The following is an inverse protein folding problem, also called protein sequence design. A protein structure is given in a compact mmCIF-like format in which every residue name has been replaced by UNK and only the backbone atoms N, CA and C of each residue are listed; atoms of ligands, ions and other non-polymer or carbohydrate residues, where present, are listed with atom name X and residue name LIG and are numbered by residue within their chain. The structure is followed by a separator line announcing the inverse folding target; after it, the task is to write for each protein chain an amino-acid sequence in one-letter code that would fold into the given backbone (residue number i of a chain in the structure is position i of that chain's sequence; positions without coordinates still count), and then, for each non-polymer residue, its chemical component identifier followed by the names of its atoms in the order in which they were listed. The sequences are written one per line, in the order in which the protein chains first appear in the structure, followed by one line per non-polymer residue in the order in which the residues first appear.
data_IF_698581674712
#
_entry.id   IF_698581674712
#
_cell.length_a   1.000
_cell.length_b   1.000
_cell.length_c   1.000
_cell.angle_alpha   90.00
_cell.angle_beta   90.00
_cell.angle_gamma   90.00
#
_symmetry.space_group_name_H-M   'P 1'
#
loop_
_entity.id
_entity.type
_entity.pdbx_description
1 polymer ?
#
# COMPACT_ATOMS: atom_id res chain seq x y z
N UNK A 1 -17.38 -19.87 22.84
CA UNK A 1 -18.60 -19.98 23.46
C UNK A 1 -19.51 -18.76 22.88
N UNK A 2 -19.04 -17.89 22.59
CA UNK A 2 -19.98 -16.52 21.91
C UNK A 2 -20.22 -17.27 20.31
N UNK A 3 -20.05 -18.34 19.49
CA UNK A 3 -20.78 -19.04 18.67
C UNK A 3 -21.69 -19.57 19.26
N UNK A 4 -21.99 -20.38 20.17
CA UNK A 4 -23.09 -21.36 21.02
C UNK A 4 -24.34 -19.95 21.40
N UNK A 5 -23.95 -18.85 21.64
CA UNK A 5 -24.95 -17.99 21.66
C UNK A 5 -25.38 -17.31 20.52
N UNK A 6 -24.88 -16.81 19.62
CA UNK A 6 -25.41 -16.55 18.84
C UNK A 6 -26.49 -17.67 17.54
N UNK A 7 -25.97 -19.01 18.24
CA UNK A 7 -26.98 -19.94 17.38
C UNK A 7 -28.47 -20.18 17.94
N UNK A 8 -28.34 -19.68 19.90
CA UNK A 8 -29.56 -19.93 20.67
C UNK A 8 -30.68 -19.19 20.26
N UNK A 9 -30.24 -17.36 19.98
CA UNK A 9 -30.62 -16.10 19.74
C UNK A 9 -31.69 -16.42 18.27
N UNK A 10 -30.50 -17.43 17.24
CA UNK A 10 -31.64 -17.24 15.72
C UNK A 10 -32.85 -18.41 15.66
N UNK A 11 -33.10 -19.15 16.95
CA UNK A 11 -33.61 -20.36 17.05
C UNK A 11 -35.39 -20.18 17.77
N UNK A 12 -35.08 -19.32 18.69
CA UNK A 12 -35.94 -19.23 19.99
C UNK A 12 -36.27 -17.77 20.42
N UNK A 13 -35.75 -16.59 19.60
CA UNK A 13 -36.60 -15.55 19.70
C UNK A 13 -36.74 -14.55 20.95
N UNK A 14 -36.22 -14.90 21.47
CA UNK A 14 -35.54 -13.78 22.79
C UNK A 14 -34.66 -15.03 24.31
N UNK A 15 -33.84 -14.36 24.11
CA UNK A 15 -33.06 -14.44 25.66
C UNK A 15 -33.72 -13.65 26.53
N UNK A 16 -33.88 -14.91 27.42
CA UNK A 16 -34.55 -14.18 28.88
C UNK A 16 -33.46 -13.50 29.93
N UNK A 17 -33.77 -12.53 30.43
CA UNK A 17 -33.24 -10.73 30.82
C UNK A 17 -32.10 -11.54 32.46
N UNK A 18 -32.29 -12.71 32.74
CA UNK A 18 -31.52 -13.17 33.64
C UNK A 18 -30.17 -13.85 33.50
N UNK A 19 -29.99 -13.52 32.34
CA UNK A 19 -28.10 -13.82 31.68
C UNK A 19 -27.37 -12.42 31.25
N UNK A 20 -27.63 -11.49 32.13
CA UNK A 20 -27.14 -10.41 31.78
C UNK A 20 -26.57 -9.83 32.85
N UNK A 21 -25.77 -10.87 33.94
CA UNK A 21 -24.96 -10.36 35.22
C UNK A 21 -23.69 -10.71 35.33
N UNK A 22 -23.07 -11.18 34.85
CA UNK A 22 -21.88 -11.63 35.18
C UNK A 22 -20.80 -10.83 33.65
N UNK A 23 -20.76 -9.84 33.52
CA UNK A 23 -19.24 -8.94 32.86
C UNK A 23 -19.92 -7.70 33.02
N UNK A 24 -19.33 -7.27 33.77
CA UNK A 24 -19.11 -6.12 34.26
C UNK A 24 -18.37 -5.85 34.76
N UNK A 25 -17.06 -4.99 34.96
CA UNK A 25 -15.95 -4.37 35.94
C UNK A 25 -14.76 -5.74 35.59
N UNK A 26 -13.36 -5.23 35.33
CA UNK A 26 -13.17 -3.90 35.91
C UNK A 26 -11.90 -3.59 34.13
N UNK A 27 -11.61 -2.02 34.05
CA UNK A 27 -10.66 -1.00 33.51
C UNK A 27 -11.28 0.27 33.82
N UNK A 28 -10.81 1.17 35.08
CA UNK A 28 -10.06 2.34 34.93
C UNK A 28 -10.26 2.28 36.71
N UNK A 29 -8.73 2.45 36.59
CA UNK A 29 -8.07 3.48 38.03
C UNK A 29 -6.97 4.08 37.62
N UNK A 30 -6.37 5.09 36.88
CA UNK A 30 -5.49 5.89 37.83
C UNK A 30 -4.06 5.46 37.72
N UNK A 31 -3.17 5.70 36.46
CA UNK A 31 -1.92 6.16 36.73
C UNK A 31 -1.60 7.68 37.24
N UNK A 32 -1.63 8.07 38.13
CA UNK A 32 -0.94 9.19 38.56
C UNK A 32 0.40 9.18 38.08
N UNK A 33 1.50 9.94 37.72
CA UNK A 33 2.89 9.87 37.36
C UNK A 33 3.30 10.16 38.69
N UNK A 34 4.04 9.06 39.22
CA UNK A 34 4.99 9.20 40.51
C UNK A 34 6.14 9.67 40.06
N UNK A 35 6.57 11.10 40.32
CA UNK A 35 7.78 11.64 40.44
C UNK A 35 8.48 10.74 41.30
N UNK A 36 9.74 9.90 41.01
CA UNK A 36 10.96 9.41 41.67
C UNK A 36 11.86 10.56 41.53
N UNK A 37 11.93 10.98 42.78
CA UNK A 37 13.01 11.68 43.16
C UNK A 37 14.28 10.70 43.12
N UNK A 38 15.30 11.42 42.56
CA UNK A 38 16.83 10.65 42.98
C UNK A 38 17.89 11.79 43.21
N UNK A 39 17.91 11.52 44.65
CA UNK A 39 18.85 12.04 45.57
C UNK A 39 20.29 12.50 44.95
N UNK A 40 20.60 13.65 45.01
CA UNK A 40 21.96 14.24 44.72
C UNK A 40 23.19 13.66 45.80
N UNK A 41 23.46 12.99 45.30
CA UNK A 41 25.29 12.74 45.65
C UNK A 41 26.19 13.46 45.01
N UNK A 42 26.57 13.94 46.56
CA UNK A 42 28.18 15.21 46.23
C UNK A 42 29.42 14.40 46.02
N UNK A 43 29.43 15.76 44.76
CA UNK A 43 31.21 15.43 45.08
C UNK A 43 31.55 16.76 44.80
N UNK A 44 32.52 17.55 44.92
CA UNK A 44 33.02 19.11 44.37
C UNK A 44 34.48 18.98 44.42
N UNK A 45 34.99 19.90 43.25
CA UNK A 45 35.95 20.52 43.17
C UNK A 45 36.38 20.18 41.30
N UNK A 46 37.02 21.49 40.96
CA UNK A 46 37.31 22.63 41.32
C UNK A 46 37.37 23.59 39.95
N UNK A 47 36.87 24.60 39.44
CA UNK A 47 37.94 25.65 39.10
C UNK A 47 39.03 25.68 38.19
N UNK A 48 38.94 26.42 36.81
CA UNK A 48 39.60 27.31 36.83
C UNK A 48 38.65 28.02 35.36
N UNK A 49 39.29 29.45 35.23
CA UNK A 49 38.64 30.51 34.12
C UNK A 49 39.21 30.98 33.08
N UNK A 50 38.50 31.01 32.11
CA UNK A 50 38.67 32.91 30.98
C UNK A 50 39.23 32.49 30.04
N UNK A 51 38.10 34.00 29.19
CA UNK A 51 38.37 34.36 28.30
C UNK A 51 37.22 34.51 27.12
N UNK A 52 37.30 35.74 26.33
CA UNK A 52 35.97 36.11 25.78
C UNK A 52 35.96 36.33 24.16
N UNK A 53 35.34 36.06 23.38
CA UNK A 53 34.23 37.16 22.26
C UNK A 53 35.21 36.82 21.05
N UNK A 54 34.46 36.23 20.22
CA UNK A 54 33.64 37.32 19.13
C UNK A 54 33.35 36.20 17.74
N UNK A 55 32.07 36.85 17.24
CA UNK A 55 31.72 36.49 15.96
C UNK A 55 32.45 35.42 14.69
N UNK A 56 32.18 35.09 14.15
CA UNK A 56 31.27 35.28 12.54
C UNK A 56 30.71 33.87 12.03
N UNK A 57 29.75 34.06 11.39
CA UNK A 57 28.60 33.23 10.69
C UNK A 57 29.33 31.99 10.10
N UNK A 58 29.17 30.63 9.98
CA UNK A 58 29.53 29.94 8.66
C UNK A 58 28.21 28.71 9.16
N UNK A 59 27.63 28.68 8.10
CA UNK A 59 26.61 27.71 7.65
C UNK A 59 26.74 26.32 7.70
N UNK A 60 27.01 25.89 8.64
CA UNK A 60 27.44 24.35 8.48
C UNK A 60 26.42 23.05 8.74
N UNK A 61 26.86 22.61 7.32
CA UNK A 61 25.71 21.59 6.89
C UNK A 61 25.96 20.35 8.13
N UNK A 62 24.60 20.27 8.45
CA UNK A 62 24.37 19.07 9.37
C UNK A 62 24.41 17.60 8.94
N UNK A 63 25.21 17.39 9.27
CA UNK A 63 25.28 15.46 8.86
C UNK A 63 24.43 15.14 9.58
N UNK A 64 23.62 13.70 8.53
CA UNK A 64 23.01 13.24 8.27
C UNK A 64 23.20 11.76 8.72
N UNK A 65 24.31 11.26 9.01
CA UNK A 65 24.30 9.80 9.23
C UNK A 65 24.69 9.38 10.39
N UNK A 66 24.60 10.41 11.63
CA UNK A 66 24.91 9.58 12.95
C UNK A 66 23.98 8.56 13.39
N UNK A 67 22.87 8.52 13.44
CA UNK A 67 21.46 8.07 14.09
C UNK A 67 21.54 6.30 13.81
N UNK A 68 21.81 5.98 12.46
CA UNK A 68 22.12 4.62 12.31
C UNK A 68 23.31 4.14 12.39
N UNK A 69 24.18 5.09 12.90
CA UNK A 69 25.72 4.53 13.32
C UNK A 69 26.11 4.12 14.78
N UNK A 70 25.04 4.54 15.82
CA UNK A 70 25.00 4.52 17.16
C UNK A 70 24.35 2.86 17.32
N UNK A 71 23.87 2.42 16.40
CA UNK A 71 23.35 1.09 16.43
C UNK A 71 23.92 0.24 15.20
N UNK A 72 25.09 0.62 14.79
CA UNK A 72 25.26 -0.42 14.21
C UNK A 72 27.28 -0.42 14.88
N UNK A 73 27.03 -1.25 15.51
CA UNK A 73 28.15 -1.61 16.33
C UNK A 73 29.42 -1.73 14.98
N UNK A 74 30.36 -1.19 15.39
CA UNK A 74 31.38 -1.14 14.26
C UNK A 74 32.26 -2.74 14.29
N UNK A 75 31.77 -3.16 12.74
CA UNK A 75 32.84 -3.95 12.39
C UNK A 75 31.80 -3.78 10.53
N UNK A 76 32.79 -3.08 9.90
CA UNK A 76 32.91 -3.61 8.66
C UNK A 76 32.83 -4.95 8.13
N UNK A 77 31.81 -5.15 6.53
CA UNK A 77 31.80 -6.67 6.49
C UNK A 77 31.03 -7.61 7.13
N UNK A 78 30.05 -8.40 6.75
CA UNK A 78 29.60 -9.41 6.69
C UNK A 78 28.18 -9.70 7.28
N UNK A 79 27.48 -9.98 5.96
CA UNK A 79 26.30 -11.00 5.64
C UNK A 79 26.26 -11.81 4.42
N UNK A 80 27.36 -12.79 4.79
CA UNK A 80 27.54 -13.59 3.57
C UNK A 80 27.00 -14.80 4.37
N UNK A 81 25.96 -15.78 3.57
CA UNK A 81 25.94 -17.47 4.11
C UNK A 81 27.32 -17.91 3.38
N UNK A 82 28.02 -18.80 4.12
CA UNK A 82 28.74 -19.68 3.66
C UNK A 82 28.70 -21.00 2.54
N UNK A 83 29.02 -21.14 1.30
CA UNK A 83 29.22 -22.12 0.77
C UNK A 83 30.23 -22.00 0.01
N UNK A 84 31.36 -23.30 -0.20
CA UNK A 84 32.71 -23.64 -0.41
C UNK A 84 32.74 -23.28 -1.91
N UNK A 85 34.15 -22.63 -2.20
CA UNK A 85 35.14 -23.04 -3.60
C UNK A 85 34.60 -23.66 -4.25
N UNK A 86 34.30 -23.67 -5.80
CA UNK A 86 34.87 -24.35 -6.80
C UNK A 86 35.45 -23.10 -7.84
N UNK A 87 36.86 -23.14 -8.03
CA UNK A 87 37.06 -22.42 -8.83
C UNK A 87 36.61 -22.75 -10.57
N UNK A 88 36.69 -21.69 -11.36
CA UNK A 88 37.25 -21.92 -12.89
C UNK A 88 36.91 -22.87 -13.76
N UNK A 89 35.95 -22.15 -14.50
CA UNK A 89 35.95 -22.14 -15.79
C UNK A 89 35.32 -20.92 -16.87
N UNK A 90 36.07 -20.58 -17.86
CA UNK A 90 35.25 -19.73 -19.21
C UNK A 90 34.31 -20.36 -19.72
N UNK A 91 33.48 -20.07 -19.99
CA UNK A 91 32.13 -19.68 -21.39
C UNK A 91 31.27 -19.96 -21.30
N UNK A 92 30.45 -18.63 -21.59
CA UNK A 92 28.85 -19.10 -21.88
C UNK A 92 28.99 -17.46 -22.88
N UNK A 93 29.03 -17.81 -23.60
CA UNK A 93 28.66 -16.72 -24.91
C UNK A 93 27.15 -18.02 -25.50
N UNK A 94 26.36 -18.40 -24.83
CA UNK A 94 25.72 -19.30 -25.06
C UNK A 94 24.12 -19.37 -24.16
N UNK A 95 23.47 -18.31 -24.31
CA UNK A 95 22.38 -18.29 -23.20
C UNK A 95 21.07 -17.20 -24.49
N UNK A 96 21.29 -16.99 -25.79
CA UNK A 96 19.97 -16.16 -25.92
C UNK A 96 19.37 -17.26 -26.76
N UNK A 97 18.75 -18.15 -26.23
CA UNK A 97 17.33 -18.52 -26.85
C UNK A 97 16.93 -19.93 -25.95
N UNK A 98 16.20 -18.86 -25.18
CA UNK A 98 14.60 -20.13 -25.15
C UNK A 98 13.45 -19.06 -24.35
N UNK A 99 12.84 -17.90 -24.91
CA UNK A 99 11.67 -17.57 -24.14
C UNK A 99 11.22 -17.72 -25.15
N UNK A 100 10.02 -18.37 -25.60
CA UNK A 100 9.35 -18.81 -25.94
C UNK A 100 7.94 -17.01 -26.43
N UNK A 101 8.64 -16.42 -26.78
CA UNK A 101 7.77 -15.39 -27.15
C UNK A 101 7.10 -15.29 -28.56
N UNK A 102 5.40 -15.32 -28.33
CA UNK A 102 4.72 -15.81 -29.21
C UNK A 102 4.40 -14.54 -30.37
N UNK A 103 5.71 -13.98 -30.61
CA UNK A 103 5.57 -12.98 -31.67
C UNK A 103 4.36 -12.64 -32.29
N UNK A 104 3.38 -11.61 -32.11
CA UNK A 104 2.57 -11.38 -32.98
C UNK A 104 2.98 -10.43 -33.86
N UNK A 105 3.66 -10.61 -35.11
CA UNK A 105 3.86 -9.48 -36.06
C UNK A 105 2.74 -7.96 -36.03
N UNK A 106 3.55 -7.36 -35.99
CA UNK A 106 2.94 -5.75 -36.06
C UNK A 106 2.84 -5.74 -37.81
N UNK A 107 1.81 -6.22 -38.08
CA UNK A 107 1.26 -5.73 -39.73
C UNK A 107 0.21 -4.55 -39.47
N UNK A 108 1.36 -3.30 -39.39
CA UNK A 108 0.00 -2.27 -40.10
C UNK A 108 -0.60 -2.55 -41.62
N UNK A 109 -1.57 -2.59 -41.99
CA UNK A 109 -2.09 -2.26 -42.88
C UNK A 109 -3.08 -1.25 -41.78
N UNK A 110 -2.99 -0.02 -42.33
CA UNK A 110 -4.43 0.82 -42.11
C UNK A 110 -5.66 0.73 -43.18
N UNK A 111 -6.10 -0.03 -42.51
CA UNK A 111 -7.43 0.06 -43.07
C UNK A 111 -8.13 1.04 -42.64
N UNK A 112 -8.93 1.71 -43.09
CA UNK A 112 -9.71 2.96 -43.18
C UNK A 112 -11.21 2.31 -42.65
N UNK A 113 -11.57 2.15 -41.33
CA UNK A 113 -12.63 1.76 -40.88
C UNK A 113 -13.24 3.29 -40.71
N UNK A 114 -14.39 3.92 -41.08
CA UNK A 114 -15.39 4.45 -40.70
C UNK A 114 -15.31 4.77 -39.15
N UNK A 115 -14.80 5.12 -38.20
CA UNK A 115 -15.36 5.35 -37.03
C UNK A 115 -16.19 5.55 -36.71
N UNK A 116 -17.35 4.67 -36.42
CA UNK A 116 -18.57 5.22 -35.80
C UNK A 116 -17.92 5.57 -34.20
N UNK A 117 -18.23 6.51 -33.68
CA UNK A 117 -18.10 7.76 -32.45
C UNK A 117 -19.03 6.83 -31.55
N UNK A 118 -17.99 5.56 -30.71
CA UNK A 118 -18.68 4.93 -29.93
C UNK A 118 -19.02 6.12 -28.81
N UNK A 119 -20.66 6.04 -28.56
CA UNK A 119 -21.18 6.68 -27.22
C UNK A 119 -20.97 5.98 -26.27
N UNK A 120 -20.04 7.14 -25.38
CA UNK A 120 -19.90 6.46 -23.76
C UNK A 120 -21.57 6.12 -23.06
N UNK A 121 -21.39 5.06 -22.42
CA UNK A 121 -22.68 5.09 -21.73
C UNK A 121 -22.26 6.13 -20.64
N UNK A 122 -23.58 6.15 -19.92
CA UNK A 122 -24.41 7.50 -18.96
C UNK A 122 -23.10 6.64 -17.98
N UNK A 123 -22.38 8.18 -17.03
CA UNK A 123 -21.58 7.99 -15.77
C UNK A 123 -22.48 7.18 -15.43
N UNK A 124 -22.26 5.79 -14.99
CA UNK A 124 -22.62 4.79 -14.10
C UNK A 124 -22.17 5.34 -12.57
N UNK A 125 -23.19 5.84 -11.70
CA UNK A 125 -23.54 6.45 -10.56
C UNK A 125 -22.79 6.03 -9.56
N UNK A 126 -21.44 5.66 -9.54
CA UNK A 126 -20.65 5.26 -8.61
C UNK A 126 -19.61 6.31 -8.77
N UNK A 127 -19.75 7.60 -8.00
CA UNK A 127 -18.87 8.69 -7.62
C UNK A 127 -17.71 8.16 -6.91
N UNK A 128 -16.43 8.21 -7.16
CA UNK A 128 -15.38 8.19 -6.40
C UNK A 128 -15.72 8.61 -4.82
N UNK A 129 -15.00 7.69 -3.68
CA UNK A 129 -15.38 8.44 -2.81
C UNK A 129 -16.88 8.70 -1.89
N UNK A 130 -17.74 8.00 -2.64
CA UNK A 130 -19.59 8.19 -2.35
C UNK A 130 -19.71 6.77 -1.83
N UNK A 131 -18.92 5.80 -1.04
CA UNK A 131 -20.19 4.47 -0.91
C UNK A 131 -19.84 4.69 0.74
N UNK A 132 -20.47 5.13 1.42
CA UNK A 132 -21.04 5.78 2.78
C UNK A 132 -22.27 5.59 2.43
N UNK A 133 -23.02 4.30 3.78
CA UNK A 133 -24.33 4.29 4.00
C UNK A 133 -24.68 4.12 5.11
N UNK A 134 -25.21 4.98 5.77
CA UNK A 134 -25.71 4.74 7.05
C UNK A 134 -24.70 5.10 8.14
N UNK A 135 -23.78 6.23 7.72
CA UNK A 135 -22.36 6.05 8.29
C UNK A 135 -21.27 5.28 7.81
N UNK A 136 -21.28 4.32 7.40
CA UNK A 136 -20.32 3.39 7.33
C UNK A 136 -19.93 3.26 5.77
N UNK A 137 -19.10 2.73 5.52
CA UNK A 137 -18.04 1.78 4.45
C UNK A 137 -18.96 0.94 3.69
N UNK A 138 -19.29 0.90 2.75
CA UNK A 138 -19.60 -0.07 2.22
C UNK A 138 -18.79 -0.27 0.75
N UNK A 139 -18.86 -1.56 0.08
CA UNK A 139 -17.73 -2.45 -0.73
C UNK A 139 -18.40 -0.83 -2.39
N UNK A 140 -16.93 -0.25 -2.39
CA UNK A 140 -16.60 0.25 -3.77
C UNK A 140 -16.33 -0.74 -5.08
N UNK A 141 -17.06 -1.00 -5.78
CA UNK A 141 -16.90 -1.61 -6.78
C UNK A 141 -16.50 -1.02 -7.92
N UNK A 142 -16.03 0.45 -7.98
CA UNK A 142 -15.85 1.12 -9.23
C UNK A 142 -14.69 1.78 -8.67
N UNK A 143 -13.49 1.28 -8.12
CA UNK A 143 -12.52 2.30 -7.80
C UNK A 143 -11.23 2.10 -9.14
N UNK A 144 -10.78 3.79 -9.24
CA UNK A 144 -9.98 3.64 -9.77
C UNK A 144 -9.42 5.18 -9.77
N UNK A 145 -8.10 5.84 -9.79
CA UNK A 145 -7.57 7.06 -9.32
C UNK A 145 -7.62 8.07 -10.64
N UNK A 146 -7.85 8.98 -10.35
CA UNK A 146 -8.23 10.15 -11.87
C UNK A 146 -6.65 10.28 -12.20
N UNK A 147 -5.42 9.66 -11.91
CA UNK A 147 -4.17 9.95 -12.37
C UNK A 147 -4.34 8.43 -13.67
N UNK A 148 -4.69 7.00 -13.11
CA UNK A 148 -5.24 6.29 -13.99
C UNK A 148 -5.71 6.73 -14.59
N UNK A 149 -7.28 7.36 -14.99
CA UNK A 149 -8.09 8.02 -16.22
C UNK A 149 -7.07 8.25 -17.00
N UNK A 150 -6.73 9.55 -16.20
CA UNK A 150 -5.31 10.22 -17.57
C UNK A 150 -4.52 10.05 -18.38
N UNK A 151 -4.23 8.48 -17.21
CA UNK A 151 -2.88 7.67 -18.53
C UNK A 151 -3.29 6.62 -19.13
N UNK A 152 -4.68 6.12 -18.76
CA UNK A 152 -5.68 5.02 -20.00
C UNK A 152 -6.47 5.79 -20.28
N UNK A 153 -7.04 6.15 -20.14
CA UNK A 153 -8.44 6.87 -21.53
C UNK A 153 -9.43 6.73 -20.80
N UNK A 154 -11.18 7.37 -20.49
CA UNK A 154 -11.93 6.83 -20.26
C UNK A 154 -12.49 5.75 -20.69
N UNK A 155 -12.29 5.65 -21.66
CA UNK A 155 -12.64 4.08 -22.03
C UNK A 155 -12.27 2.88 -21.65
N UNK A 156 -11.13 3.23 -20.62
CA UNK A 156 -10.67 1.84 -20.23
C UNK A 156 -11.29 1.75 -19.24
N UNK A 157 -11.52 3.21 -18.50
CA UNK A 157 -12.28 2.73 -17.41
C UNK A 157 -13.67 2.23 -17.12
N UNK A 158 -14.71 2.59 -18.55
CA UNK A 158 -15.50 2.61 -18.58
C UNK A 158 -15.69 0.70 -18.58
N UNK A 159 -14.76 0.41 -19.64
CA UNK A 159 -14.73 -0.91 -19.72
C UNK A 159 -14.30 -1.78 -18.27
N UNK A 160 -13.34 -1.20 -17.58
CA UNK A 160 -13.29 -1.97 -16.07
C UNK A 160 -14.21 -2.40 -16.02
N UNK A 161 -15.10 -1.11 -15.40
CA UNK A 161 -16.42 -0.42 -14.45
C UNK A 161 -16.92 -1.53 -15.01
N UNK A 162 -17.81 -1.49 -16.32
CA UNK A 162 -18.79 -2.74 -16.91
C UNK A 162 -18.54 -4.15 -16.85
N UNK A 163 -16.83 -4.50 -17.20
CA UNK A 163 -16.00 -5.87 -16.25
C UNK A 163 -16.50 -6.09 -14.40
N UNK A 164 -16.51 -5.18 -13.86
CA UNK A 164 -16.47 -5.76 -12.68
C UNK A 164 -17.73 -5.93 -12.51
N UNK A 165 -19.09 -4.82 -12.63
CA UNK A 165 -20.19 -4.81 -12.91
C UNK A 165 -21.17 -6.48 -13.49
N UNK A 166 -20.46 -6.59 -14.59
CA UNK A 166 -20.87 -8.08 -14.84
C UNK A 166 -19.78 -9.33 -14.28
N UNK A 167 -18.75 -9.07 -13.47
CA UNK A 167 -18.02 -10.27 -12.88
C UNK A 167 -19.06 -10.33 -10.95
N UNK A 168 -19.12 -8.80 -10.46
CA UNK A 168 -20.36 -9.47 -9.63
C UNK A 168 -21.37 -10.22 -9.78
N UNK A 169 -22.26 -10.05 -11.29
CA UNK A 169 -23.45 -10.55 -11.58
C UNK A 169 -23.28 -12.03 -11.96
N UNK A 170 -21.94 -12.46 -12.42
CA UNK A 170 -21.53 -13.75 -12.74
C UNK A 170 -21.83 -13.73 -13.93
N UNK A 171 -21.74 -12.66 -14.84
CA UNK A 171 -22.17 -12.39 -16.36
C UNK A 171 -21.12 -12.86 -16.92
N UNK A 172 -20.36 -13.58 -17.61
CA UNK A 172 -19.69 -13.95 -18.68
C UNK A 172 -19.16 -12.72 -19.93
N UNK A 173 -20.27 -11.60 -20.00
CA UNK A 173 -20.49 -10.38 -20.81
C UNK A 173 -20.76 -9.08 -20.68
N UNK A 174 -20.30 -8.11 -21.33
CA UNK A 174 -20.07 -6.90 -20.80
C UNK A 174 -19.85 -5.99 -21.68
N UNK A 175 -20.64 -4.99 -21.88
CA UNK A 175 -20.54 -3.51 -22.69
C UNK A 175 -18.82 -3.37 -22.76
N UNK A 176 -18.48 -3.20 -23.86
CA UNK A 176 -17.05 -2.72 -23.77
C UNK A 176 -16.60 -1.56 -25.36
N UNK A 177 -15.99 -0.99 -24.63
CA UNK A 177 -16.03 0.49 -26.01
C UNK A 177 -15.10 -0.11 -27.46
N UNK A 178 -14.26 -0.88 -27.16
CA UNK A 178 -13.56 -1.51 -28.17
C UNK A 178 -12.39 -2.61 -27.72
N UNK A 179 -11.61 -3.33 -28.57
CA UNK A 179 -10.70 -4.19 -28.34
C UNK A 179 -9.19 -3.70 -27.32
N UNK A 180 -9.43 -2.98 -27.68
CA UNK A 180 -7.91 -2.30 -26.97
C UNK A 180 -8.64 -2.01 -25.42
N UNK A 181 -9.43 -1.85 -25.38
CA UNK A 181 -10.59 -1.63 -23.58
C UNK A 181 -10.38 -2.67 -23.14
N UNK A 182 -11.13 -3.80 -23.80
CA UNK A 182 -10.86 -5.33 -23.31
C UNK A 182 -9.54 -5.54 -22.88
N UNK A 183 -8.80 -5.58 -23.78
CA UNK A 183 -7.14 -5.91 -23.16
C UNK A 183 -6.54 -5.46 -22.04
N UNK A 184 -6.88 -4.18 -21.68
CA UNK A 184 -6.99 -3.55 -20.73
C UNK A 184 -7.68 -4.11 -19.53
N UNK A 185 -8.51 -4.02 -19.99
CA UNK A 185 -9.57 -4.47 -18.37
C UNK A 185 -9.61 -5.67 -17.80
N UNK A 186 -8.87 -6.37 -18.97
CA UNK A 186 -8.21 -8.10 -18.57
C UNK A 186 -7.12 -8.60 -18.34
N UNK A 187 -6.34 -7.15 -18.20
CA UNK A 187 -4.64 -7.30 -18.07
C UNK A 187 -4.25 -7.61 -16.86
N UNK A 188 -3.89 -8.64 -16.50
CA UNK A 188 -3.40 -9.32 -14.98
C UNK A 188 -3.36 -8.09 -13.91
N UNK A 189 -1.74 -6.85 -14.09
CA UNK A 189 -1.59 -5.89 -13.63
C UNK A 189 -2.71 -4.77 -13.30
N UNK A 190 -3.53 -5.01 -14.12
CA UNK A 190 -4.86 -4.08 -13.70
C UNK A 190 -5.60 -4.87 -13.14
N UNK A 191 -6.38 -5.82 -13.21
CA UNK A 191 -7.04 -6.23 -12.21
C UNK A 191 -6.71 -6.54 -10.97
N UNK A 192 -5.49 -7.20 -11.36
CA UNK A 192 -5.10 -7.38 -9.69
C UNK A 192 -4.66 -6.18 -8.79
N UNK A 193 -5.38 -5.05 -8.90
CA UNK A 193 -5.02 -3.80 -8.40
C UNK A 193 -6.61 -2.99 -8.49
N UNK A 194 -7.20 -2.95 -9.13
CA UNK A 194 -8.72 -2.70 -9.12
C UNK A 194 -9.80 -3.52 -8.90
N UNK A 195 -10.02 -4.60 -9.17
CA UNK A 195 -10.28 -5.79 -8.74
C UNK A 195 -9.93 -6.87 -8.37
N UNK A 196 -9.19 -6.97 -7.46
CA UNK A 196 -8.24 -8.43 -6.93
C UNK A 196 -8.30 -9.89 -6.89
N UNK A 197 -9.92 -9.55 -6.44
CA UNK A 197 -10.68 -11.20 -6.49
C UNK A 197 -10.48 -11.91 -7.61
N UNK A 198 -10.85 -10.91 -8.82
CA UNK A 198 -10.69 -11.17 -10.69
C UNK A 198 -9.34 -11.52 -10.65
N UNK A 199 -8.52 -11.98 -9.77
CA UNK A 199 -6.79 -12.15 -10.36
C UNK A 199 -6.93 -14.10 -10.62
N UNK A 200 -6.16 -13.94 -11.89
CA UNK A 200 -6.18 -15.21 -12.15
C UNK A 200 -7.69 -15.88 -12.34
N UNK A 201 -8.65 -15.64 -12.59
CA UNK A 201 -9.61 -16.49 -12.40
C UNK A 201 -10.85 -16.17 -13.56
N UNK A 202 -10.02 -15.07 -14.58
CA UNK A 202 -11.04 -14.96 -15.95
C UNK A 202 -9.97 -14.45 -16.87
N UNK A 203 -10.49 -15.13 -18.45
CA UNK A 203 -9.89 -14.86 -19.50
C UNK A 203 -10.62 -13.89 -20.34
N UNK A 204 -9.69 -13.09 -21.34
CA UNK A 204 -10.61 -12.65 -22.43
C UNK A 204 -11.16 -13.37 -23.29
N UNK A 205 -11.83 -13.72 -24.06
CA UNK A 205 -12.64 -14.77 -25.19
C UNK A 205 -12.83 -13.70 -26.44
N UNK A 206 -13.56 -12.89 -26.79
CA UNK A 206 -13.76 -12.18 -27.53
C UNK A 206 -14.22 -10.81 -27.66
N UNK A 207 -14.39 -9.84 -28.57
CA UNK A 207 -15.11 -8.49 -28.79
C UNK A 207 -15.68 -8.84 -29.96
N UNK A 208 -16.95 -8.24 -29.93
CA UNK A 208 -18.20 -8.12 -31.38
C UNK A 208 -18.59 -6.87 -30.96
N UNK A 209 -18.82 -5.93 -31.72
CA UNK A 209 -20.16 -5.00 -31.72
C UNK A 209 -20.53 -3.61 -30.46
N UNK A 210 -18.83 -3.88 -29.83
CA UNK A 210 -19.29 -2.73 -28.49
C UNK A 210 -19.27 -4.17 -27.08
N UNK A 211 -19.64 -5.43 -27.86
CA UNK A 211 -19.96 -6.43 -26.27
C UNK A 211 -18.27 -7.32 -25.87
N UNK A 212 -17.65 -7.28 -25.10
CA UNK A 212 -16.69 -7.75 -24.71
C UNK A 212 -17.21 -9.76 -24.16
N UNK A 213 -16.60 -10.70 -23.77
CA UNK A 213 -16.50 -11.95 -23.41
C UNK A 213 -15.64 -12.18 -23.33
N UNK A 214 -15.74 -13.05 -21.49
CA UNK A 214 -14.51 -13.55 -20.72
C UNK A 214 -14.84 -14.80 -20.47
N UNK A 215 -14.25 -15.78 -19.95
CA UNK A 215 -14.14 -16.90 -19.47
C UNK A 215 -13.68 -17.29 -18.59
N UNK A 216 -14.67 -18.13 -17.38
CA UNK A 216 -14.54 -17.74 -15.80
C UNK A 216 -13.63 -19.23 -16.00
N UNK A 217 -12.39 -19.30 -15.53
CA UNK A 217 -11.15 -19.98 -14.78
C UNK A 217 -11.68 -20.96 -13.62
N UNK A 218 -12.73 -20.70 -13.04
CA UNK A 218 -13.10 -21.38 -11.66
C UNK A 218 -14.67 -21.40 -11.93
N UNK A 219 -15.43 -21.74 -11.45
CA UNK A 219 -16.83 -22.17 -11.38
C UNK A 219 -17.39 -20.75 -10.60
N UNK A 220 -18.58 -20.21 -11.81
CA UNK A 220 -18.72 -19.14 -11.35
C UNK A 220 -19.53 -18.90 -9.66
N UNK A 221 -19.92 -19.95 -9.34
CA UNK A 221 -20.15 -19.65 -7.64
C UNK A 221 -19.20 -19.85 -6.63
N UNK A 222 -18.29 -20.47 -7.24
CA UNK A 222 -16.92 -20.27 -6.57
C UNK A 222 -16.18 -18.72 -6.32
N UNK A 223 -16.06 -18.20 -7.76
CA UNK A 223 -16.14 -16.69 -8.09
C UNK A 223 -16.77 -15.86 -6.87
N UNK A 224 -18.04 -15.90 -7.47
CA UNK A 224 -18.80 -15.47 -6.54
C UNK A 224 -18.87 -14.87 -4.87
N UNK A 225 -18.23 -16.25 -4.34
CA UNK A 225 -18.14 -16.74 -2.70
C UNK A 225 -17.26 -15.74 -2.90
N UNK A 226 -15.99 -15.93 -3.42
CA UNK A 226 -14.48 -14.84 -3.25
C UNK A 226 -14.91 -13.62 -3.73
N UNK A 227 -15.99 -13.26 -4.22
CA UNK A 227 -16.01 -11.38 -3.98
C UNK A 227 -16.49 -10.78 -2.90
N UNK A 228 -17.79 -12.12 -2.48
CA UNK A 228 -18.36 -11.70 -1.19
C UNK A 228 -17.38 -11.78 0.08
N UNK A 229 -16.39 -13.02 0.02
CA UNK A 229 -15.65 -12.77 0.90
C UNK A 229 -14.43 -11.04 0.90
N UNK A 230 -14.09 -11.17 0.04
CA UNK A 230 -13.59 -10.02 -0.04
C UNK A 230 -14.05 -8.69 -0.05
N UNK A 231 -15.75 -8.43 0.05
CA UNK A 231 -16.01 -7.33 0.06
C UNK A 231 -16.35 -7.20 1.37
N UNK A 232 -16.34 -8.62 2.05
CA UNK A 232 -16.84 -8.60 3.28
C UNK A 232 -15.50 -8.10 4.59
N UNK A 233 -14.28 -8.72 3.51
CA UNK A 233 -13.10 -8.02 4.04
C UNK A 233 -12.31 -6.70 4.38
N UNK A 234 -12.88 -6.00 3.15
CA UNK A 234 -13.04 -4.43 2.81
C UNK A 234 -13.66 -3.53 3.90
N UNK A 235 -15.15 -4.02 3.82
CA UNK A 235 -15.76 -3.45 4.84
C UNK A 235 -15.43 -3.22 6.20
N UNK A 236 -14.95 -4.44 6.74
CA UNK A 236 -14.82 -4.78 8.01
C UNK A 236 -13.13 -4.10 8.60
N UNK A 237 -12.16 -4.27 7.75
CA UNK A 237 -10.86 -3.24 7.82
C UNK A 237 -11.48 -1.57 8.00
N UNK A 238 -12.17 -1.25 6.59
CA UNK A 238 -12.75 -0.03 6.58
C UNK A 238 -13.03 0.64 8.20
N UNK A 239 -14.18 -0.26 8.23
CA UNK A 239 -15.46 -0.15 9.26
C UNK A 239 -14.86 -0.37 10.98
N UNK A 240 -14.09 -1.06 10.77
CA UNK A 240 -12.89 -0.67 12.28
C UNK A 240 -11.91 -0.20 12.27
N UNK A 241 -10.96 0.46 11.27
CA UNK A 241 -9.86 1.31 11.28
C UNK A 241 -10.35 2.55 10.79
N UNK A 242 -11.68 3.07 10.41
CA UNK A 242 -10.88 4.44 9.85
C UNK A 242 -12.75 5.07 10.04
N UNK A 243 -13.12 6.25 10.35
CA UNK A 243 -14.64 6.95 9.37
C UNK A 243 -14.76 7.33 8.68
N UNK A 244 -16.02 7.80 7.93
CA UNK A 244 -16.06 8.51 6.89
C UNK A 244 -15.47 10.15 6.84
N UNK A 245 -16.25 10.40 7.98
CA UNK A 245 -15.50 11.88 8.35
C UNK A 245 -14.05 11.94 8.94
N UNK A 246 -12.92 11.15 8.83
CA UNK A 246 -11.99 11.27 9.03
C UNK A 246 -11.68 12.37 7.45
N UNK A 247 -10.35 12.79 7.81
CA UNK A 247 -9.29 13.88 6.38
C UNK A 247 -8.51 12.72 5.95
N UNK A 248 -7.83 12.52 5.20
CA UNK A 248 -7.39 12.00 4.48
C UNK A 248 -6.37 11.40 4.74
N UNK A 249 -5.81 12.55 5.62
CA UNK A 249 -4.48 12.22 6.78
C UNK A 249 -4.78 10.76 7.40
N UNK A 250 -5.65 11.42 8.17
CA UNK A 250 -5.71 10.36 9.57
C UNK A 250 -6.46 8.98 8.80
N UNK A 251 -7.23 9.02 7.77
CA UNK A 251 -7.62 7.34 7.19
C UNK A 251 -6.07 6.90 6.56
N UNK A 252 -4.95 7.70 5.87
CA UNK A 252 -4.13 7.08 5.44
C UNK A 252 -3.31 6.77 6.39
N UNK A 253 -3.08 7.23 7.48
CA UNK A 253 -2.29 6.85 8.97
C UNK A 253 -3.06 5.47 9.28
N UNK A 254 -4.22 5.83 9.92
CA UNK A 254 -4.60 4.66 10.47
C UNK A 254 -4.91 3.47 9.86
N UNK A 255 -4.70 3.65 8.35
CA UNK A 255 -5.05 1.93 7.27
C UNK A 255 -2.97 1.66 7.46
N UNK A 256 -2.24 2.66 7.20
CA UNK A 256 -0.70 2.31 7.19
C UNK A 256 -0.57 1.97 8.40
N UNK A 257 -0.59 1.96 9.63
CA UNK A 257 -0.85 1.49 10.94
C UNK A 257 -1.42 0.14 11.16
N UNK A 258 -2.60 -0.17 10.29
CA UNK A 258 -3.64 -1.75 10.28
C UNK A 258 -3.11 -2.49 9.54
N UNK A 259 -2.04 -1.93 8.35
CA UNK A 259 -1.60 -2.46 7.45
C UNK A 259 -0.21 -2.93 8.33
N UNK A 260 0.07 -2.35 8.62
CA UNK A 260 1.80 -2.44 9.98
C UNK A 260 1.81 -3.27 10.70
N UNK A 261 0.26 -3.58 11.40
CA UNK A 261 -0.21 -4.36 12.46
C UNK A 261 -0.44 -5.64 12.32
N UNK A 262 -1.23 -5.79 10.96
CA UNK A 262 -2.00 -7.16 10.87
C UNK A 262 -1.10 -8.35 9.66
N UNK A 263 -0.17 -7.41 9.12
CA UNK A 263 0.67 -8.09 7.82
C UNK A 263 2.05 -8.21 7.89
N UNK A 264 2.62 -9.46 7.49
CA UNK A 264 3.88 -9.92 7.69
C UNK A 264 4.74 -10.19 5.90
N UNK A 265 5.96 -9.63 6.06
CA UNK A 265 6.71 -9.94 4.57
C UNK A 265 7.28 -11.40 4.72
N UNK A 266 6.47 -11.36 3.32
CA UNK A 266 6.96 -13.07 2.77
C UNK A 266 8.11 -12.82 2.17
N UNK A 267 9.56 -13.41 2.86
CA UNK A 267 10.25 -13.64 2.87
C UNK A 267 10.83 -15.11 2.17
N UNK A 268 9.67 -15.98 2.03
CA UNK A 268 9.58 -17.58 0.92
C UNK A 268 9.22 -16.99 -0.42
N UNK A 269 7.92 -16.35 -0.82
CA UNK A 269 7.68 -15.49 -1.71
C UNK A 269 8.22 -14.76 -2.51
N UNK A 270 9.45 -13.77 -1.50
CA UNK A 270 10.30 -13.35 -2.41
C UNK A 270 11.67 -14.14 -3.26
N UNK A 271 11.72 -15.41 -3.00
CA UNK A 271 12.93 -16.20 -3.29
C UNK A 271 12.16 -17.55 -4.30
N UNK A 272 10.69 -17.26 -4.89
CA UNK A 272 9.91 -17.99 -5.87
C UNK A 272 10.54 -17.75 -7.10
N UNK A 273 10.87 -18.47 -8.02
CA UNK A 273 11.51 -18.13 -9.43
C UNK A 273 9.83 -18.40 -10.55
N UNK A 274 8.97 -18.89 -10.19
CA UNK A 274 7.64 -18.22 -10.21
C UNK A 274 6.50 -17.19 -9.63
N UNK A 275 6.68 -15.87 -9.99
CA UNK A 275 6.09 -15.36 -9.42
C UNK A 275 4.46 -15.13 -10.20
N UNK A 276 3.94 -15.57 -10.76
CA UNK A 276 2.30 -15.35 -11.82
C UNK A 276 1.13 -15.33 -10.61
N UNK A 277 1.57 -16.25 -9.31
CA UNK A 277 0.67 -16.01 -8.28
C UNK A 277 0.61 -14.63 -7.32
N UNK A 278 1.46 -13.98 -7.27
CA UNK A 278 2.04 -12.52 -6.40
C UNK A 278 0.98 -11.84 -6.88
N UNK A 279 -0.22 -11.22 -6.34
CA UNK A 279 -1.36 -10.09 -6.10
C UNK A 279 -1.64 -9.69 -5.20
N UNK A 280 -2.31 -8.64 -5.14
CA UNK A 280 -2.73 -8.09 -3.85
C UNK A 280 -3.99 -9.04 -3.17
N UNK A 281 -4.95 -10.05 -3.67
CA UNK A 281 -5.75 -10.88 -3.35
C UNK A 281 -5.23 -11.71 -2.25
N UNK A 282 -3.93 -12.11 -2.84
CA UNK A 282 -3.42 -13.03 -1.96
C UNK A 282 -2.78 -12.65 -0.44
N UNK A 283 -2.27 -11.47 -0.43
CA UNK A 283 -2.35 -10.93 0.86
C UNK A 283 -3.13 -10.66 1.81
N UNK A 284 -4.33 -10.15 1.16
CA UNK A 284 -5.64 -9.73 1.59
C UNK A 284 -5.69 -11.26 2.69
N UNK A 285 -5.58 -12.44 1.71
CA UNK A 285 -5.97 -13.47 1.90
C UNK A 285 -5.13 -14.22 3.22
N UNK A 286 -3.90 -14.01 2.56
CA UNK A 286 -2.83 -15.16 4.11
C UNK A 286 -2.25 -14.25 4.64
N UNK A 287 -2.54 -12.63 4.95
CA UNK A 287 -2.01 -11.98 6.22
C UNK A 287 -0.63 -11.68 5.86
N UNK A 288 -0.22 -12.21 4.65
CA UNK A 288 1.47 -11.94 4.32
C UNK A 288 1.88 -11.63 3.08
N UNK A 289 2.77 -11.00 2.05
CA UNK A 289 3.12 -10.55 1.13
C UNK A 289 4.26 -9.88 0.76
N UNK A 290 4.62 -9.74 -0.53
CA UNK A 290 5.85 -9.38 -0.56
C UNK A 290 5.27 -7.45 -0.98
N UNK A 291 6.33 -6.13 -1.10
CA UNK A 291 6.27 -5.42 -1.39
C UNK A 291 5.43 -4.75 -2.96
N UNK A 292 4.86 -5.57 -3.82
CA UNK A 292 4.00 -5.31 -4.67
C UNK A 292 2.28 -5.82 -3.99
N UNK A 293 2.26 -6.79 -3.20
CA UNK A 293 1.06 -7.34 -2.44
C UNK A 293 0.65 -6.22 -1.60
N UNK A 294 1.77 -6.18 -0.99
CA UNK A 294 1.34 -5.16 0.22
C UNK A 294 1.09 -3.42 -0.39
N UNK A 295 1.92 -3.03 -0.92
CA UNK A 295 1.44 -2.01 -1.86
C UNK A 295 0.23 -1.69 -2.46
N UNK A 296 0.14 -2.68 -3.33
CA UNK A 296 -1.48 -2.65 -3.71
C UNK A 296 -2.82 -2.75 -3.25
N UNK A 297 -2.49 -3.96 -1.96
CA UNK A 297 -2.99 -3.78 -0.65
C UNK A 297 -3.59 -2.32 -0.26
N UNK A 298 -2.50 -2.00 0.25
CA UNK A 298 -2.12 -0.55 0.51
C UNK A 298 -3.01 0.95 0.05
N UNK A 299 -2.76 0.78 -1.15
CA UNK A 299 -3.37 1.54 -1.96
C UNK A 299 -4.95 1.26 -2.44
N UNK A 300 -5.48 -0.18 -2.59
CA UNK A 300 -6.51 -0.52 -2.59
C UNK A 300 -7.62 0.42 -1.64
N UNK A 301 -6.89 -0.27 -0.31
CA UNK A 301 -7.67 0.77 0.77
C UNK A 301 -8.19 1.94 0.59
N UNK A 302 -6.99 2.61 0.79
CA UNK A 302 -7.16 3.52 0.11
C UNK A 302 -8.22 4.53 -1.02
N UNK A 303 -8.58 3.79 -1.91
CA UNK A 303 -9.28 4.07 -2.96
C UNK A 303 -10.39 4.02 -2.67
N UNK A 304 -10.64 2.44 -1.75
CA UNK A 304 -11.77 2.33 -1.39
C UNK A 304 -12.59 3.56 -0.03
N UNK A 305 -11.52 4.11 0.23
CA UNK A 305 -12.34 5.43 1.67
C UNK A 305 -12.07 6.86 0.79
N UNK A 306 -12.26 6.80 -0.30
CA UNK A 306 -11.59 7.87 -1.83
C UNK A 306 -10.52 8.29 -1.57
N UNK A 307 -9.57 8.13 -0.87
CA UNK A 307 -8.12 8.65 -1.21
C UNK A 307 -7.75 8.17 -2.51
N UNK A 308 -7.33 9.30 -3.43
CA UNK A 308 -6.37 9.17 -4.60
C UNK A 308 -5.35 8.35 -4.54
N UNK A 309 -4.92 6.93 -4.92
CA UNK A 309 -3.91 5.84 -4.76
C UNK A 309 -3.66 5.21 -5.84
N UNK A 310 -2.22 5.11 -6.21
CA UNK A 310 -1.91 4.33 -6.99
C UNK A 310 -0.52 3.43 -6.54
N UNK A 311 0.14 2.98 -7.10
CA UNK A 311 1.22 2.37 -6.85
C UNK A 311 2.88 2.67 -7.83
N UNK A 312 4.38 2.83 -7.45
CA UNK A 312 5.12 3.43 -7.94
C UNK A 312 5.97 2.31 -7.65
N UNK A 313 6.76 1.99 -8.94
CA UNK A 313 7.86 0.98 -8.61
C UNK A 313 9.36 1.96 -8.95
N UNK A 314 10.15 1.29 -8.43
CA UNK A 314 11.57 1.61 -8.51
C UNK A 314 12.82 0.55 -8.76
N UNK A 315 13.79 0.94 -9.23
CA UNK A 315 15.28 -0.45 -9.73
C UNK A 315 14.89 -0.66 -10.80
N UNK A 316 15.62 -0.84 -11.64
CA UNK A 316 16.37 -1.80 -13.28
C UNK A 316 15.13 -2.81 -13.03
N UNK A 317 14.70 -2.96 -13.96
CA UNK A 317 14.11 -4.42 -14.69
C UNK A 317 12.95 -5.15 -13.56
N UNK A 318 12.40 -6.00 -14.11
CA UNK A 318 11.35 -7.27 -12.88
C UNK A 318 12.25 -8.07 -12.21
N UNK A 319 13.41 -8.34 -12.92
CA UNK A 319 14.50 -9.50 -12.65
C UNK A 319 15.44 -9.28 -11.49
N UNK A 320 15.21 -9.97 -10.66
CA UNK A 320 16.16 -10.13 -9.29
C UNK A 320 17.71 -10.44 -9.94
N UNK A 321 18.49 -9.35 -10.79
CA UNK A 321 20.16 -9.97 -10.19
C UNK A 321 20.28 -9.77 -8.90
N UNK A 322 21.40 -9.95 -8.93
CA UNK A 322 21.80 -10.94 -7.17
C UNK A 322 22.29 -9.02 -6.26
N UNK A 323 22.12 -7.96 -6.94
CA UNK A 323 22.38 -6.50 -6.38
C UNK A 323 22.04 -5.59 -6.72
N UNK A 324 20.66 -5.85 -7.13
CA UNK A 324 19.79 -4.82 -7.24
C UNK A 324 18.26 -5.36 -7.54
N UNK A 325 17.62 -5.24 -6.36
CA UNK A 325 16.28 -5.57 -5.78
C UNK A 325 15.29 -4.64 -6.25
N UNK A 326 14.36 -4.42 -7.55
CA UNK A 326 13.21 -3.58 -7.76
C UNK A 326 12.62 -3.45 -6.71
N UNK A 327 12.05 -2.57 -6.35
CA UNK A 327 11.04 -2.34 -5.05
C UNK A 327 9.78 -1.69 -5.42
N UNK A 328 8.56 -2.05 -4.45
CA UNK A 328 6.93 -0.61 -5.09
C UNK A 328 7.03 -0.51 -3.84
N UNK A 329 6.39 0.60 -3.89
CA UNK A 329 5.54 1.23 -2.69
C UNK A 329 4.19 1.61 -3.57
N UNK A 330 3.27 2.20 -2.54
CA UNK A 330 2.18 3.22 -2.92
C UNK A 330 2.52 4.89 -3.40
N UNK A 331 1.83 5.06 -3.61
CA UNK A 331 1.67 6.81 -4.02
C UNK A 331 0.48 7.59 -3.77
N UNK A 332 -0.02 7.99 -2.84
CA UNK A 332 -1.53 8.73 -2.51
C UNK A 332 -1.52 9.99 -2.85
N UNK A 333 -2.30 10.76 -2.99
CA UNK A 333 -2.93 12.18 -2.92
C UNK A 333 -3.48 12.72 -1.53
N UNK A 334 -3.29 13.34 -0.31
CA UNK A 334 -3.12 13.48 0.92
C UNK A 334 -3.73 14.88 0.61
N UNK A 335 -5.46 15.62 0.76
CA UNK A 335 -5.56 17.16 0.69
C UNK A 335 -5.00 17.60 -0.67
N UNK A 336 -4.74 16.94 -1.87
CA UNK A 336 -4.79 17.38 -2.76
C UNK A 336 -3.08 17.37 -2.99
N UNK A 337 -2.23 17.04 -2.24
CA UNK A 337 -0.68 16.87 -2.30
C UNK A 337 -0.27 14.96 -2.16
N UNK A 338 0.39 15.33 -3.59
CA UNK A 338 1.34 13.77 -3.61
C UNK A 338 2.28 13.77 -2.64
N UNK A 339 2.35 11.94 -2.16
CA UNK A 339 3.21 11.50 -1.35
C UNK A 339 3.92 10.24 -1.94
N UNK A 340 4.94 10.09 -1.49
CA UNK A 340 5.48 8.46 -1.92
C UNK A 340 4.87 7.87 -0.19
N UNK A 341 4.20 6.72 -0.30
CA UNK A 341 3.96 5.63 1.11
C UNK A 341 4.59 3.86 0.71
N UNK A 342 5.50 4.00 1.76
CA UNK A 342 5.67 2.41 1.76
C UNK A 342 5.42 1.82 2.94
N UNK A 343 4.05 0.98 2.91
CA UNK A 343 3.56 0.23 4.00
C UNK A 343 4.65 -1.27 4.08
N UNK A 344 5.63 -2.09 3.42
CA UNK A 344 5.76 -2.67 3.45
C UNK A 344 7.27 -2.26 4.56
N UNK A 345 7.80 -1.20 4.56
CA UNK A 345 8.71 -0.75 5.65
C UNK A 345 7.91 -0.69 6.71
N UNK A 346 6.68 -0.64 7.36
CA UNK A 346 6.24 0.45 8.39
C UNK A 346 6.35 -1.47 9.06
N UNK A 347 5.96 -2.43 8.31
CA UNK A 347 5.33 -3.81 8.84
C UNK A 347 5.98 -3.72 10.43
N UNK A 348 5.35 -4.51 11.22
CA UNK A 348 5.57 -4.32 12.57
C UNK A 348 6.43 -5.23 12.80
N UNK A 349 7.46 -4.75 13.58
CA UNK A 349 8.92 -5.77 13.97
C UNK A 349 9.10 -6.01 15.27
N UNK A 350 8.76 -6.80 16.15
CA UNK A 350 8.58 -6.57 17.90
C UNK A 350 9.84 -6.26 18.19
N UNK A 351 10.97 -6.61 18.07
CA UNK A 351 11.71 -6.62 18.59
C UNK A 351 12.98 -5.26 18.20
N UNK A 352 12.26 -4.44 17.22
CA UNK A 352 12.55 -3.71 16.96
C UNK A 352 12.40 -1.65 17.03
N UNK A 353 11.20 -2.31 17.53
CA UNK A 353 10.13 -0.37 17.65
C UNK A 353 9.36 -0.68 18.55
N UNK A 354 9.02 -1.55 19.34
CA UNK A 354 8.45 -1.89 20.86
C UNK A 354 6.77 -1.97 20.34
N UNK A 355 6.66 -3.03 19.54
CA UNK A 355 5.44 -3.39 18.54
C UNK A 355 4.81 -2.25 18.21
N UNK A 356 5.20 -0.61 17.92
CA UNK A 356 5.02 0.05 17.11
C UNK A 356 5.02 0.13 15.89
N UNK A 357 4.47 0.86 14.98
CA UNK A 357 4.43 1.21 13.49
C UNK A 357 5.54 2.60 13.11
N UNK A 358 6.51 1.64 12.51
CA UNK A 358 7.15 2.81 11.92
C UNK A 358 7.14 3.62 10.70
N UNK A 359 7.01 4.71 10.91
CA UNK A 359 6.69 6.32 9.76
C UNK A 359 7.89 6.92 9.51
N UNK A 360 8.89 6.12 9.29
CA UNK A 360 10.32 6.63 8.36
C UNK A 360 9.75 6.77 6.98
N UNK A 361 9.11 5.89 6.36
CA UNK A 361 8.16 5.55 5.22
C UNK A 361 7.07 6.29 4.83
N UNK A 362 6.37 7.15 5.61
CA UNK A 362 5.09 7.62 5.47
C UNK A 362 4.97 8.94 5.04
N UNK A 363 4.35 9.23 3.88
CA UNK A 363 4.32 10.97 3.77
C UNK A 363 5.40 11.50 2.93
N UNK A 364 6.60 10.48 2.40
CA UNK A 364 7.38 11.32 2.10
C UNK A 364 7.52 11.87 0.68
N UNK A 365 8.75 13.37 0.08
CA UNK A 365 8.93 13.57 -0.83
C UNK A 365 9.50 12.91 -1.71
N UNK A 366 9.52 13.54 -2.64
CA UNK A 366 10.43 12.40 -3.35
C UNK A 366 11.63 12.42 -3.10
N UNK A 367 12.55 13.71 -2.85
CA UNK A 367 14.09 14.01 -2.48
C UNK A 367 14.32 12.86 -1.38
N UNK A 368 12.85 13.09 0.11
CA UNK A 368 12.86 11.73 1.12
C UNK A 368 12.83 10.33 0.91
N UNK A 369 12.40 9.77 -0.41
CA UNK A 369 11.76 8.75 -1.08
C UNK A 369 13.54 8.81 -1.33
N UNK A 370 14.20 9.36 -2.27
CA UNK A 370 15.11 9.15 -3.13
C UNK A 370 16.38 8.82 -2.18
N UNK A 371 16.54 9.72 -0.94
CA UNK A 371 17.48 9.68 -0.58
C UNK A 371 17.68 8.53 1.05
N UNK A 372 16.40 7.96 1.23
CA UNK A 372 16.50 6.68 2.23
C UNK A 372 16.12 5.48 1.23
N UNK A 373 15.82 5.71 0.37
CA UNK A 373 15.21 4.21 -0.72
C UNK A 373 16.84 4.50 -1.34
N UNK A 374 17.52 5.15 -1.81
CA UNK A 374 18.90 4.75 -2.66
C UNK A 374 18.27 4.04 -4.19
N UNK A 375 17.16 4.50 -4.53
CA UNK A 375 16.90 4.36 -5.85
C UNK A 375 17.18 5.18 -6.39
N UNK A 376 17.34 5.31 -7.84
CA UNK A 376 17.52 6.49 -8.52
C UNK A 376 16.26 6.55 -9.40
N UNK A 377 15.53 8.46 -8.82
CA UNK A 377 14.36 8.62 -9.38
C UNK A 377 14.54 8.44 -10.88
N UNK A 378 15.13 8.35 -11.88
CA UNK A 378 15.28 8.04 -12.79
C UNK A 378 14.47 6.62 -14.11
N UNK A 379 14.62 5.65 -12.45
CA UNK A 379 13.53 4.45 -12.71
C UNK A 379 12.46 4.63 -11.86
N UNK A 380 11.92 5.62 -11.47
CA UNK A 380 10.48 5.83 -10.89
C UNK A 380 9.64 5.29 -12.02
N UNK A 381 8.82 4.33 -11.91
CA UNK A 381 7.48 3.90 -13.16
C UNK A 381 6.06 3.88 -11.68
N UNK A 382 5.11 4.96 -12.73
CA UNK A 382 4.19 5.20 -11.85
C UNK A 382 3.40 4.04 -12.48
N UNK A 383 2.06 3.26 -11.89
CA UNK A 383 1.40 2.12 -11.98
C UNK A 383 1.92 1.20 -13.17
N UNK A 384 3.46 1.14 -13.44
CA UNK A 384 3.87 0.06 -14.60
C UNK A 384 3.40 -0.42 -15.54
N UNK A 385 2.03 0.31 -16.08
CA UNK A 385 1.28 0.20 -17.24
C UNK A 385 1.37 0.32 -18.33
N UNK A 386 2.47 1.18 -18.62
CA UNK A 386 2.75 1.72 -19.77
C UNK A 386 4.09 1.98 -19.82
N UNK A 387 4.88 1.01 -20.62
CA UNK A 387 6.21 0.74 -20.33
C UNK A 387 7.32 2.25 -20.68
N UNK A 388 6.48 2.90 -21.74
CA UNK A 388 6.74 4.07 -21.75
C UNK A 388 6.84 5.39 -21.31
N UNK A 389 5.74 5.43 -20.39
CA UNK A 389 5.07 6.53 -19.31
C UNK A 389 6.10 6.74 -18.05
N UNK A 390 7.51 7.24 -18.73
CA UNK A 390 8.67 7.61 -17.87
C UNK A 390 8.67 9.68 -17.55
N UNK A 391 6.89 9.90 -17.51
CA UNK A 391 6.39 11.37 -17.55
C UNK A 391 6.53 11.24 -16.15
N UNK A 392 7.60 12.05 -15.35
CA UNK A 392 7.58 12.69 -14.33
C UNK A 392 6.45 14.06 -14.17
N UNK A 393 6.44 14.58 -15.37
CA UNK A 393 4.73 15.04 -15.07
C UNK A 393 3.85 14.80 -14.38
N UNK A 394 3.18 13.15 -14.58
CA UNK A 394 2.33 12.98 -14.23
C UNK A 394 2.13 12.55 -12.44
N UNK A 395 3.11 12.94 -11.94
CA UNK A 395 3.38 12.78 -10.19
C UNK A 395 4.56 14.09 -9.78
N UNK A 396 4.51 14.50 -8.50
CA UNK A 396 5.07 15.04 -8.49
C UNK A 396 5.15 15.29 -6.44
N UNK A 397 6.20 14.77 -5.06
CA UNK A 397 5.44 14.74 -4.27
C UNK A 397 7.07 15.58 -3.73
N UNK A 398 6.92 17.07 -3.47
CA UNK A 398 7.93 18.09 -3.03
C UNK A 398 7.55 18.80 -1.66
N UNK A 399 6.36 18.02 -0.97
CA UNK A 399 5.95 18.59 0.46
C UNK A 399 6.19 17.69 1.23
N UNK A 400 7.01 18.02 2.51
CA UNK A 400 7.84 17.93 3.83
C UNK A 400 7.31 18.03 4.91
N UNK A 401 6.03 18.67 4.89
CA UNK A 401 5.40 19.10 6.37
C UNK A 401 5.70 17.58 7.12
N UNK A 402 5.42 16.60 6.89
CA UNK A 402 5.57 15.56 7.50
C UNK A 402 6.94 14.98 8.01
N UNK A 403 7.82 15.62 7.79
CA UNK A 403 9.57 15.36 7.98
C UNK A 403 9.86 15.07 9.38
N UNK A 404 9.03 15.40 10.53
CA UNK A 404 9.23 15.28 11.58
C UNK A 404 8.57 13.94 12.25
N UNK A 405 7.74 13.30 11.55
CA UNK A 405 7.25 11.59 11.27
C UNK A 405 7.81 11.16 11.29
N UNK A 406 8.81 11.19 10.24
CA UNK A 406 10.16 10.12 9.38
C UNK A 406 11.28 9.68 10.56
N UNK A 407 11.16 10.33 11.52
CA UNK A 407 11.94 9.92 12.61
C UNK A 407 11.49 9.10 13.95
N UNK A 408 10.51 8.61 13.90
CA UNK A 408 9.87 8.42 15.07
C UNK A 408 8.74 6.95 14.78
N UNK A 409 8.36 6.07 15.61
CA UNK A 409 6.75 5.06 15.45
C UNK A 409 5.74 6.03 16.01
N UNK A 410 4.73 5.59 15.59
CA UNK A 410 3.26 5.90 15.44
C UNK A 410 2.90 5.17 17.09
N UNK A 411 2.11 6.24 17.62
CA UNK A 411 2.08 5.94 18.92
C UNK A 411 0.22 5.82 19.48
N UNK A 412 -0.24 6.94 18.92
CA UNK A 412 -1.65 7.22 18.86
C UNK A 412 -2.13 8.70 18.32
N UNK A 413 -3.63 8.94 18.04
CA UNK A 413 -3.96 9.68 16.98
C UNK A 413 -5.36 10.21 17.69
N UNK A 414 -5.31 11.22 18.32
CA UNK A 414 -6.16 12.39 18.43
C UNK A 414 -7.04 13.07 17.29
N UNK A 415 -7.70 12.58 16.75
CA UNK A 415 -8.84 13.50 15.57
C UNK A 415 -9.41 14.60 16.37
N UNK A 416 -9.44 14.77 17.60
CA UNK A 416 -10.30 15.88 18.25
C UNK A 416 -9.81 17.10 17.92
N UNK A 417 -8.23 17.15 18.03
CA UNK A 417 -7.33 18.25 18.51
C UNK A 417 -6.56 17.89 16.99
N UNK A 418 -6.19 17.27 16.38
CA UNK A 418 -5.65 17.04 15.15
C UNK A 418 -3.97 16.80 15.74
N UNK A 419 -3.59 15.96 16.80
CA UNK A 419 -2.37 15.57 17.11
C UNK A 419 -2.16 13.92 17.01
N UNK A 420 -0.92 13.86 16.33
CA UNK A 420 -0.06 12.55 15.89
C UNK A 420 0.48 12.65 17.27
N UNK A 421 0.69 11.00 17.87
CA UNK A 421 1.58 10.97 19.74
C UNK A 421 2.54 10.01 18.77
N UNK A 422 3.85 10.45 18.53
CA UNK A 422 4.88 9.48 17.79
C UNK A 422 6.13 9.30 18.97
N UNK A 423 6.66 8.14 18.92
CA UNK A 423 7.53 8.21 19.55
C UNK A 423 9.14 8.67 18.89
N UNK A 424 9.75 9.29 19.16
CA UNK A 424 10.85 9.88 18.67
C UNK A 424 12.33 8.72 18.56
N UNK A 425 12.72 7.94 17.48
CA UNK A 425 13.74 6.83 17.42
C UNK A 425 15.10 7.69 18.24
N UNK A 426 15.63 8.66 18.44
CA UNK A 426 16.25 9.09 19.32
C UNK A 426 16.64 9.49 20.70
N UNK A 427 15.49 10.35 21.01
CA UNK A 427 14.96 10.03 22.68
C UNK A 427 14.25 8.89 22.85
N UNK A 428 13.60 8.30 22.51
CA UNK A 428 12.90 7.40 22.83
C UNK A 428 11.54 8.17 23.80
N UNK A 429 11.17 9.30 23.61
CA UNK A 429 10.58 10.63 23.76
C UNK A 429 9.02 10.67 22.80
N UNK A 430 8.13 10.24 24.01
CA UNK A 430 6.58 10.78 23.06
C UNK A 430 6.46 11.77 22.82
N UNK A 431 6.44 12.55 21.64
CA UNK A 431 6.24 13.99 20.84
C UNK A 431 4.81 13.56 20.41
N UNK A 432 4.60 15.24 20.24
CA UNK A 432 3.36 15.25 19.27
C UNK A 432 3.86 16.13 18.80
N UNK A 433 2.47 15.96 17.15
CA UNK A 433 3.16 16.18 15.54
C UNK A 433 1.55 16.99 15.37
N UNK A 434 1.23 18.01 15.33
CA UNK A 434 -0.12 18.87 15.47
C UNK A 434 -0.18 18.57 13.40
N UNK A 435 -1.47 18.44 13.03
CA UNK A 435 -1.55 17.96 11.30
C UNK A 435 -2.46 19.18 10.93
N UNK A 436 -2.67 19.19 9.89
CA UNK A 436 -3.48 20.17 8.81
C UNK A 436 -4.46 19.39 8.03
N UNK A 437 -5.56 19.69 7.75
CA UNK A 437 -6.60 19.32 7.81
C UNK A 437 -6.63 20.29 6.26
#
# INVERSE_FOLDING_TARGET
MLILVLILALVFGAVPESAISELGSTRNENSAYEQTQYDAGSDTESESETGSETETETYAETDYETYDNEYSGNTGTRFFYEIEEYEDNQDYEEYRDNQNYVEYENNQQEQNYEENAYQFSPKTGYEFGQNVVDGRYVFNSHVCSDRDVQMLGEDKREALFNLVDALMAGNDTFECPNKEALKWATRKQFIDYFFPPASNCIKPVSYNDGVAQIEYLIPVDEFLNRVNEFQYQIEDVLNTTVRPEYSDFEKALLLYDYVSQNYTYDYDALGLEDRSGLNPYRAFEAKTGICLELSGLYSYLLLQCGIQADFMRGGEGIVIETDRIGHQWSFARINGIDYHIDPTYSLHKPDKADDHTRLNFFLMSDDARQKRGKFDPAYYKMNAIKEDVNDNSMYKATDERYEELWHGYFVDLDTENNIVYYCEYKTNEVREFYYDD
#
